data_IF_756771158548
#
_entry.id   IF_756771158548
#
_cell.length_a   1.000
_cell.length_b   1.000
_cell.length_c   1.000
_cell.angle_alpha   90.00
_cell.angle_beta   90.00
_cell.angle_gamma   90.00
#
_symmetry.space_group_name_H-M   'P 1'
#
loop_
_entity.id
_entity.type
_entity.pdbx_description
1 polymer ?
#
# COMPACT_ATOMS: atom_id res chain seq x y z
N UNK A 1 2.13 -23.01 -13.21
CA UNK A 1 0.66 -22.73 -13.43
C UNK A 1 0.63 -21.42 -13.94
N UNK A 2 0.06 -20.63 -14.93
CA UNK A 2 0.22 -19.81 -15.73
C UNK A 2 -1.02 -18.51 -14.67
N UNK A 3 0.01 -17.24 -14.28
CA UNK A 3 -0.53 -16.33 -13.31
C UNK A 3 -2.00 -15.99 -14.36
N UNK A 4 -2.88 -15.31 -13.10
CA UNK A 4 -4.14 -14.73 -13.21
C UNK A 4 -4.53 -13.63 -12.99
N UNK A 5 -3.91 -13.62 -11.48
CA UNK A 5 -4.37 -12.43 -10.74
C UNK A 5 -2.81 -11.75 -10.39
N UNK A 6 -2.86 -10.45 -10.91
CA UNK A 6 -1.77 -9.79 -10.53
C UNK A 6 -2.00 -8.61 -9.35
N UNK A 7 -1.72 -8.92 -8.16
CA UNK A 7 -2.01 -7.81 -7.21
C UNK A 7 -0.33 -6.68 -6.96
N UNK A 8 -0.53 -5.76 -7.15
CA UNK A 8 0.43 -4.68 -6.71
C UNK A 8 0.26 -4.37 -5.49
N UNK A 9 1.28 -3.86 -4.70
CA UNK A 9 1.37 -2.49 -3.90
C UNK A 9 1.00 -1.18 -4.31
N UNK A 10 1.19 0.02 -4.13
CA UNK A 10 1.01 1.03 -3.92
C UNK A 10 2.53 2.07 -3.88
N UNK A 11 2.86 2.12 -2.67
CA UNK A 11 3.59 3.09 -2.38
C UNK A 11 5.05 2.73 -2.56
N UNK A 12 5.83 3.01 -3.87
CA UNK A 12 7.47 2.06 -3.67
C UNK A 12 7.45 1.57 -5.06
N UNK A 13 5.63 0.76 -5.22
CA UNK A 13 5.78 0.18 -6.68
C UNK A 13 5.17 0.28 -7.89
N UNK A 14 4.12 1.54 -7.53
CA UNK A 14 3.23 2.18 -8.60
C UNK A 14 3.59 3.38 -8.78
N UNK A 15 3.84 4.05 -7.56
CA UNK A 15 4.11 5.14 -7.15
C UNK A 15 5.37 5.99 -5.89
N UNK A 16 6.03 6.51 -5.99
CA UNK A 16 6.93 7.42 -5.66
C UNK A 16 5.95 8.46 -4.58
N UNK A 17 6.00 8.24 -3.20
CA UNK A 17 5.14 8.73 -2.29
C UNK A 17 5.86 9.81 -1.31
N UNK A 18 7.34 9.24 -1.79
CA UNK A 18 8.18 9.59 -0.66
C UNK A 18 7.94 11.11 0.30
N UNK A 19 8.11 11.91 -0.84
CA UNK A 19 7.99 13.56 -0.38
C UNK A 19 6.52 13.64 0.56
N UNK A 20 5.52 13.51 -0.45
CA UNK A 20 4.46 13.53 0.82
C UNK A 20 4.23 12.72 2.13
N UNK A 21 4.93 11.79 1.83
CA UNK A 21 5.01 11.07 3.35
C UNK A 21 5.95 11.68 4.08
N UNK A 22 7.49 11.80 3.88
CA UNK A 22 8.27 12.33 4.78
C UNK A 22 7.75 13.98 5.41
N UNK A 23 7.61 14.44 4.34
CA UNK A 23 7.22 15.92 4.41
C UNK A 23 5.55 15.96 5.73
N UNK A 24 4.73 14.95 5.52
CA UNK A 24 3.54 14.97 6.77
C UNK A 24 4.33 13.81 7.83
N UNK A 25 5.08 13.22 8.31
CA UNK A 25 6.04 13.08 9.41
C UNK A 25 6.68 14.20 9.70
N UNK A 26 7.30 14.79 9.41
CA UNK A 26 8.10 16.13 9.53
C UNK A 26 7.28 16.91 10.27
N UNK A 27 6.03 17.13 9.94
CA UNK A 27 5.40 18.23 10.76
C UNK A 27 4.77 17.17 11.63
N UNK A 28 4.41 16.34 11.67
CA UNK A 28 3.73 15.68 13.42
C UNK A 28 4.92 15.93 14.30
N UNK A 29 6.57 15.59 13.80
CA UNK A 29 7.45 15.54 14.62
C UNK A 29 7.53 17.38 14.61
N UNK A 30 7.42 18.21 14.02
CA UNK A 30 7.50 19.48 14.52
C UNK A 30 6.37 19.74 15.46
N UNK A 31 5.18 19.52 15.19
CA UNK A 31 4.35 19.67 16.08
C UNK A 31 4.36 18.86 17.45
N UNK A 32 5.35 17.78 17.42
CA UNK A 32 5.94 17.59 18.95
C UNK A 32 7.00 17.89 19.13
N UNK A 33 7.86 18.98 18.67
CA UNK A 33 8.75 20.04 19.32
C UNK A 33 10.47 19.03 18.95
N UNK A 34 10.04 18.01 17.84
CA UNK A 34 10.76 17.43 17.58
C UNK A 34 11.20 17.91 16.30
N UNK A 35 12.71 17.96 15.71
CA UNK A 35 13.10 18.48 14.65
C UNK A 35 13.94 17.31 14.06
N UNK A 36 13.52 16.85 12.79
CA UNK A 36 13.94 15.88 11.80
C UNK A 36 14.64 16.10 11.19
N UNK A 37 16.09 16.02 10.34
CA UNK A 37 16.25 16.15 8.87
C UNK A 37 16.94 15.03 8.42
N UNK A 38 17.24 14.23 8.77
CA UNK A 38 17.59 13.14 8.09
C UNK A 38 16.48 12.33 7.74
N UNK A 39 16.79 12.02 6.27
CA UNK A 39 15.86 12.26 4.93
C UNK A 39 15.84 10.88 4.82
N UNK A 40 16.73 9.68 5.46
CA UNK A 40 16.88 8.21 5.58
C UNK A 40 15.84 8.05 6.69
N UNK A 41 16.03 8.48 7.81
CA UNK A 41 15.10 8.22 8.89
C UNK A 41 13.72 8.64 8.22
N UNK A 42 13.10 9.33 8.05
CA UNK A 42 11.52 9.83 7.45
C UNK A 42 11.31 8.67 6.52
N UNK A 43 11.99 8.09 5.81
CA UNK A 43 12.06 7.32 4.62
C UNK A 43 11.27 5.97 5.38
N UNK A 44 11.94 5.68 6.37
CA UNK A 44 11.45 4.46 6.88
C UNK A 44 10.33 4.34 7.33
N UNK A 45 9.29 5.27 7.13
CA UNK A 45 8.11 5.69 8.02
C UNK A 45 7.38 5.01 6.50
N UNK A 46 7.58 5.42 5.12
CA UNK A 46 6.96 4.56 3.89
C UNK A 46 6.61 3.24 4.15
N UNK A 47 5.47 2.57 4.07
CA UNK A 47 5.08 1.50 4.04
C UNK A 47 4.29 0.50 5.26
N UNK A 48 5.48 0.95 6.72
CA UNK A 48 4.14 0.36 7.87
C UNK A 48 3.54 1.07 8.13
N UNK A 49 2.61 0.65 9.09
CA UNK A 49 1.69 1.57 9.69
C UNK A 49 2.66 2.61 10.73
N UNK A 50 1.99 3.73 10.72
CA UNK A 50 2.47 4.91 11.23
C UNK A 50 2.58 4.70 12.79
N UNK A 51 1.65 4.57 13.38
CA UNK A 51 1.72 4.24 15.22
C UNK A 51 2.86 3.41 15.47
N UNK A 52 3.16 2.18 14.43
CA UNK A 52 4.13 1.57 14.62
C UNK A 52 5.38 1.64 15.12
N UNK A 53 5.42 2.81 13.81
CA UNK A 53 6.80 3.67 13.25
C UNK A 53 6.89 4.86 14.58
N UNK A 54 6.01 5.56 14.76
CA UNK A 54 6.90 6.24 15.48
C UNK A 54 6.84 5.98 16.87
N UNK A 55 6.09 4.62 17.60
CA UNK A 55 6.23 4.48 18.51
C UNK A 55 8.05 3.28 18.42
N UNK A 56 8.46 2.71 17.22
CA UNK A 56 9.39 2.13 17.45
C UNK A 56 10.70 2.81 16.62
N UNK A 57 10.40 4.13 16.31
CA UNK A 57 11.68 4.85 15.86
C UNK A 57 11.88 6.30 16.82
N UNK A 58 10.76 6.36 17.41
CA UNK A 58 10.97 8.02 18.44
C UNK A 58 10.60 7.24 19.84
N UNK A 59 10.68 6.28 20.31
CA UNK A 59 10.14 5.69 21.50
C UNK A 59 8.87 6.56 21.62
N UNK A 60 8.36 6.50 21.02
CA UNK A 60 6.64 7.48 21.75
C UNK A 60 5.84 5.84 22.14
N UNK A 61 5.31 6.62 23.59
CA UNK A 61 3.98 5.42 23.97
C UNK A 61 2.97 5.60 23.06
N UNK A 62 1.69 4.64 23.13
CA UNK A 62 0.77 4.86 22.30
C UNK A 62 0.05 5.81 22.48
N UNK A 63 -0.27 6.51 23.03
CA UNK A 63 -0.73 7.88 23.33
C UNK A 63 -0.24 8.78 22.50
N UNK A 64 1.12 8.86 22.22
CA UNK A 64 1.72 9.90 21.78
C UNK A 64 1.78 9.57 20.59
N UNK A 65 1.94 8.33 20.06
CA UNK A 65 2.10 7.50 18.70
C UNK A 65 0.78 8.23 17.94
N UNK A 66 -0.41 7.43 18.62
CA UNK A 66 -1.54 7.88 17.96
C UNK A 66 -1.66 9.61 17.39
N UNK A 67 -1.44 10.55 18.15
CA UNK A 67 -1.38 11.65 18.58
C UNK A 67 -0.78 12.34 17.21
N UNK A 68 0.66 11.75 17.02
CA UNK A 68 1.75 11.82 15.70
C UNK A 68 1.21 11.51 14.55
N UNK A 69 0.06 10.05 14.71
CA UNK A 69 -0.56 10.52 13.44
C UNK A 69 -1.60 11.24 13.10
N UNK A 70 -2.65 11.77 13.96
CA UNK A 70 -3.33 12.91 13.91
C UNK A 70 -2.46 13.94 12.84
N UNK A 71 -1.64 14.60 13.68
CA UNK A 71 -0.53 15.05 13.00
C UNK A 71 -0.31 15.71 11.63
N UNK A 72 0.02 13.95 11.49
CA UNK A 72 0.85 13.84 10.32
C UNK A 72 -0.54 13.62 9.15
N UNK A 73 -1.81 13.08 9.72
CA UNK A 73 -3.31 13.49 8.68
C UNK A 73 -3.88 14.90 8.60
N UNK A 74 -3.15 15.89 9.29
CA UNK A 74 -4.02 17.09 9.43
C UNK A 74 -2.78 17.54 7.84
N UNK A 75 -1.74 16.95 7.52
CA UNK A 75 -1.00 17.54 6.35
C UNK A 75 -1.49 16.41 5.14
N UNK A 76 -1.52 15.51 5.50
CA UNK A 76 -1.48 14.59 4.98
C UNK A 76 -2.79 14.38 3.81
N UNK A 77 -3.89 14.23 4.17
CA UNK A 77 -5.36 14.51 3.55
C UNK A 77 -5.75 15.30 2.53
N UNK A 78 -4.90 16.02 2.84
CA UNK A 78 -5.23 17.78 1.53
C UNK A 78 -3.79 18.01 1.02
N UNK A 79 -2.81 17.89 1.17
CA UNK A 79 -1.17 17.99 0.55
C UNK A 79 -0.78 16.79 0.02
N UNK A 80 -0.17 16.32 1.33
CA UNK A 80 0.86 15.13 1.13
C UNK A 80 0.42 13.83 0.23
N UNK A 81 -1.13 13.67 -0.05
CA UNK A 81 -1.55 12.47 -0.71
C UNK A 81 -1.31 13.20 -1.84
N UNK A 82 -1.04 14.20 -2.68
CA UNK A 82 -0.70 14.96 -4.18
C UNK A 82 0.46 15.17 -4.09
N UNK A 83 1.67 15.08 -3.07
CA UNK A 83 2.64 14.79 -3.23
C UNK A 83 3.73 13.23 -3.62
N UNK A 84 2.99 13.09 -4.69
CA UNK A 84 3.26 11.81 -5.20
C UNK A 84 3.26 11.72 -6.22
N UNK A 85 4.33 10.91 -7.34
CA UNK A 85 4.54 10.78 -8.68
C UNK A 85 4.12 9.32 -8.95
N UNK A 86 3.54 8.71 -10.26
CA UNK A 86 3.51 7.56 -10.70
C UNK A 86 4.85 7.35 -11.48
N UNK A 87 5.36 6.15 -11.20
CA UNK A 87 6.60 5.87 -11.86
C UNK A 87 6.39 5.37 -13.31
N UNK A 88 7.66 5.87 -14.34
CA UNK A 88 7.26 5.84 -15.42
C UNK A 88 7.11 4.00 -15.92
N UNK A 89 6.05 4.76 -16.77
CA UNK A 89 5.31 3.63 -17.75
C UNK A 89 4.53 2.49 -16.44
N UNK A 90 3.51 3.14 -15.83
CA UNK A 90 3.14 2.26 -15.15
C UNK A 90 1.92 2.06 -15.53
N UNK A 91 1.14 3.37 -16.43
CA UNK A 91 0.14 3.39 -16.83
C UNK A 91 0.13 2.41 -18.38
N UNK A 92 0.87 1.98 -18.42
CA UNK A 92 0.61 1.43 -19.56
C UNK A 92 1.33 0.17 -19.07
N UNK A 93 1.35 -0.45 -18.48
CA UNK A 93 1.69 -1.54 -17.96
C UNK A 93 -0.13 -2.74 -17.16
N UNK A 94 -0.55 -1.09 -16.83
CA UNK A 94 -1.60 -1.82 -16.34
C UNK A 94 -2.69 -1.90 -17.61
N UNK A 95 -2.79 -1.12 -18.15
CA UNK A 95 -3.55 -1.14 -19.68
C UNK A 95 -2.83 -2.56 -20.29
N UNK A 96 -1.73 -2.55 -20.82
CA UNK A 96 -1.72 -3.95 -21.28
C UNK A 96 -1.97 -5.16 -20.59
N UNK A 97 -1.60 -5.40 -19.00
CA UNK A 97 -2.42 -6.08 -18.49
C UNK A 97 -4.05 -6.69 -18.32
N UNK A 98 -4.55 -5.49 -18.36
CA UNK A 98 -5.73 -5.55 -18.43
C UNK A 98 -6.48 -5.87 -20.09
N UNK A 99 -6.05 -5.33 -21.06
CA UNK A 99 -5.73 -6.10 -21.99
C UNK A 99 -5.27 -7.29 -22.92
N UNK A 100 -4.76 -7.64 -21.77
CA UNK A 100 -4.08 -8.96 -21.73
C UNK A 100 -4.95 -10.39 -21.17
N UNK A 101 -6.36 -9.38 -20.24
CA UNK A 101 -7.44 -10.30 -19.43
C UNK A 101 -6.75 -10.55 -18.52
N UNK A 102 -5.88 -9.96 -17.80
CA UNK A 102 -5.43 -10.44 -16.52
C UNK A 102 -6.24 -9.41 -15.32
N UNK A 103 -6.49 -10.16 -13.99
CA UNK A 103 -7.34 -10.01 -13.31
C UNK A 103 -6.41 -9.19 -12.30
N UNK A 104 -6.57 -7.92 -12.37
CA UNK A 104 -5.58 -6.38 -11.32
C UNK A 104 -6.04 -5.81 -9.94
N UNK A 105 -5.33 -6.13 -9.22
CA UNK A 105 -5.75 -5.86 -8.10
C UNK A 105 -4.82 -4.94 -7.18
N UNK A 106 -5.29 -3.92 -6.28
CA UNK A 106 -4.08 -3.08 -5.34
C UNK A 106 -4.82 -4.07 -3.89
N UNK A 107 -3.13 -4.03 -3.33
CA UNK A 107 -3.22 -5.10 -1.94
C UNK A 107 -2.06 -4.21 -1.79
N UNK A 108 -2.73 -2.88 -0.51
CA UNK A 108 -1.61 -1.78 0.02
C UNK A 108 -2.09 -1.69 1.38
N UNK A 109 -0.68 -1.53 2.20
CA UNK A 109 -1.01 -0.99 3.58
C UNK A 109 -1.17 0.39 3.68
N UNK A 110 -1.09 1.54 2.70
CA UNK A 110 -1.61 2.65 2.73
C UNK A 110 -3.53 2.08 3.15
N UNK A 111 -4.02 3.12 3.96
CA UNK A 111 -5.36 3.30 4.46
C UNK A 111 -6.21 3.51 3.46
N UNK A 112 -7.44 2.58 3.25
CA UNK A 112 -8.26 2.26 1.96
C UNK A 112 -9.14 3.99 1.97
N UNK A 113 -9.20 4.71 2.85
CA UNK A 113 -9.95 5.49 2.38
C UNK A 113 -9.42 6.53 1.77
N UNK A 114 -7.65 6.73 1.55
CA UNK A 114 -7.39 7.49 0.92
C UNK A 114 -6.86 6.74 -0.88
N UNK A 115 -6.80 5.86 -0.88
CA UNK A 115 -7.30 4.65 -2.13
C UNK A 115 -7.54 5.29 -3.03
N UNK A 116 -9.07 5.36 -3.33
CA UNK A 116 -9.56 5.99 -4.42
C UNK A 116 -9.09 7.45 -5.22
N UNK A 117 -8.87 7.84 -4.01
CA UNK A 117 -8.23 9.40 -4.47
C UNK A 117 -7.13 9.73 -5.19
N UNK A 118 -5.93 8.71 -4.47
CA UNK A 118 -4.33 8.54 -5.31
C UNK A 118 -4.99 7.72 -6.94
N UNK A 119 -5.81 6.93 -7.09
CA UNK A 119 -5.60 6.18 -7.85
C UNK A 119 -6.55 6.75 -8.95
N UNK A 120 -7.52 7.61 -8.38
CA UNK A 120 -8.02 9.37 -9.75
C UNK A 120 -7.56 10.35 -10.16
N UNK A 121 -6.24 10.49 -8.73
CA UNK A 121 -5.11 11.65 -9.35
C UNK A 121 -4.54 11.22 -10.30
N UNK A 122 -4.04 9.95 -10.48
CA UNK A 122 -3.24 9.08 -11.63
C UNK A 122 -3.77 8.76 -12.64
N UNK A 123 -5.44 8.99 -12.37
CA UNK A 123 -6.40 8.24 -14.02
C UNK A 123 -6.19 6.91 -13.69
N UNK A 124 -6.11 6.18 -12.97
CA UNK A 124 -5.56 4.23 -13.03
C UNK A 124 -6.54 3.52 -12.70
N UNK A 125 -7.69 4.30 -11.70
CA UNK A 125 -8.33 3.79 -10.79
C UNK A 125 -9.17 2.52 -11.67
N UNK A 126 -9.47 2.54 -12.91
CA UNK A 126 -10.66 2.07 -13.89
C UNK A 126 -9.55 1.00 -14.48
N UNK A 127 -8.23 0.43 -14.02
CA UNK A 127 -7.70 -0.75 -14.38
C UNK A 127 -7.90 -1.49 -13.09
N UNK A 128 -8.09 -1.43 -12.06
CA UNK A 128 -8.21 -2.25 -11.01
C UNK A 128 -9.46 -2.46 -10.81
N UNK A 129 -9.65 -4.31 -10.75
CA UNK A 129 -10.56 -4.94 -10.70
C UNK A 129 -11.05 -5.00 -8.72
N UNK A 130 -10.10 -5.00 -7.64
CA UNK A 130 -10.45 -4.78 -6.45
C UNK A 130 -9.23 -3.77 -6.16
N UNK A 131 -10.07 -2.94 -5.25
CA UNK A 131 -8.68 -2.11 -4.67
C UNK A 131 -8.82 -2.25 -2.69
N UNK A 132 -7.98 -2.39 -2.36
CA UNK A 132 -7.84 -3.19 -0.84
C UNK A 132 -6.78 -2.38 0.07
N UNK A 133 -6.81 -1.54 0.56
CA UNK A 133 -6.21 -1.16 1.46
C UNK A 133 -6.15 -1.61 3.27
N UNK A 134 -5.05 -0.75 4.21
CA UNK A 134 -5.37 -0.84 5.22
C UNK A 134 -6.59 -0.37 6.02
N UNK A 135 -7.25 -0.72 7.15
CA UNK A 135 -7.92 -0.12 7.97
C UNK A 135 -7.06 0.68 8.94
N UNK A 136 -7.93 1.79 9.50
CA UNK A 136 -7.13 3.00 10.44
C UNK A 136 -6.81 1.95 12.04
N UNK A 137 -6.22 2.84 12.61
CA UNK A 137 -5.91 2.25 14.13
C UNK A 137 -7.01 2.00 14.70
N UNK A 138 -6.67 0.49 15.43
CA UNK A 138 -7.77 -0.18 15.85
C UNK A 138 -8.54 -1.19 14.75
N UNK A 139 -8.46 -1.00 13.76
CA UNK A 139 -8.77 -1.84 12.57
C UNK A 139 -8.26 -3.17 12.54
N UNK A 140 -8.61 -4.63 12.33
CA UNK A 140 -7.93 -5.93 12.10
C UNK A 140 -7.44 -5.90 10.76
N UNK A 141 -7.10 -5.05 9.76
CA UNK A 141 -6.63 -4.97 8.83
C UNK A 141 -6.11 -4.06 8.43
N UNK A 142 -4.51 -4.49 9.01
CA UNK A 142 -3.38 -3.35 9.23
C UNK A 142 -1.94 -4.20 8.37
N UNK A 143 -1.96 -5.09 7.88
CA UNK A 143 -0.19 -6.16 7.66
C UNK A 143 -1.16 -6.51 6.29
N UNK A 144 0.20 -6.41 5.27
CA UNK A 144 -0.15 -7.27 4.50
C UNK A 144 -0.94 -8.43 3.98
N UNK A 145 -0.63 -9.47 4.53
CA UNK A 145 -1.76 -11.14 4.43
C UNK A 145 -2.61 -10.69 4.49
N UNK A 146 -3.20 -9.72 5.29
CA UNK A 146 -4.75 -9.64 5.73
C UNK A 146 -5.33 -8.60 4.73
N UNK A 147 -4.61 -7.74 3.92
CA UNK A 147 -5.11 -6.85 3.11
C UNK A 147 -5.34 -8.17 1.83
N UNK A 148 -4.09 -8.91 1.58
CA UNK A 148 -3.92 -9.58 0.48
C UNK A 148 -4.68 -10.90 0.62
N UNK A 149 -5.52 -11.28 1.59
CA UNK A 149 -6.47 -12.52 1.71
C UNK A 149 -7.80 -11.68 1.58
N UNK A 150 -7.69 -9.95 2.14
CA UNK A 150 -8.95 -9.16 1.36
C UNK A 150 -9.76 -8.92 0.60
N UNK A 151 -8.42 -8.90 -0.67
CA UNK A 151 -8.55 -9.24 -1.87
C UNK A 151 -9.18 -10.28 -2.62
N UNK A 152 -8.77 -11.53 -2.12
CA UNK A 152 -9.92 -12.27 -2.60
C UNK A 152 -11.31 -12.95 -1.99
N UNK A 153 -11.18 -12.25 -1.28
CA UNK A 153 -12.61 -12.25 -0.47
C UNK A 153 -13.43 -11.69 -1.15
N UNK A 154 -13.20 -10.19 -1.93
CA UNK A 154 -13.84 -9.36 -2.39
C UNK A 154 -13.85 -9.43 -4.08
N UNK A 155 -12.81 -10.31 -4.36
CA UNK A 155 -12.47 -10.74 -5.82
C UNK A 155 -13.48 -12.16 -5.85
N UNK A 156 -13.93 -12.83 -4.82
CA UNK A 156 -14.95 -14.04 -5.21
C UNK A 156 -16.09 -13.45 -4.96
N UNK A 157 -16.78 -12.37 -3.92
CA UNK A 157 -17.57 -11.77 -4.15
C UNK A 157 -18.58 -10.95 -5.31
N UNK A 158 -17.09 -10.47 -5.78
CA UNK A 158 -17.90 -9.80 -7.45
C UNK A 158 -17.53 -10.93 -8.89
N UNK A 159 -17.42 -12.69 -8.33
CA UNK A 159 -17.58 -13.26 -8.85
C UNK A 159 -16.70 -13.24 -9.85
N UNK A 160 -15.46 -12.62 -9.58
CA UNK A 160 -14.03 -12.44 -10.53
C UNK A 160 -13.33 -13.96 -10.57
N UNK A 161 -13.50 -14.89 -9.49
CA UNK A 161 -12.93 -16.12 -9.23
C UNK A 161 -13.19 -17.14 -10.27
N UNK A 162 -14.13 -16.58 -10.47
CA UNK A 162 -15.13 -17.49 -11.91
C UNK A 162 -15.24 -19.16 -10.93
N UNK A 163 -14.88 -20.70 -11.39
CA UNK A 163 -15.00 -22.06 -11.21
C UNK A 163 -14.04 -21.74 -9.87
N UNK A 164 -13.31 -21.35 -9.75
CA UNK A 164 -11.63 -21.18 -8.45
C UNK A 164 -12.84 -20.91 -7.17
N UNK A 165 -12.51 -21.78 -6.43
CA UNK A 165 -12.44 -21.46 -5.25
C UNK A 165 -11.10 -20.21 -4.61
N UNK A 166 -11.20 -19.73 -3.67
CA UNK A 166 -10.06 -18.44 -2.96
C UNK A 166 -8.93 -19.37 -3.05
N UNK A 167 -8.72 -20.66 -3.06
CA UNK A 167 -7.06 -21.96 -2.84
C UNK A 167 -6.93 -21.43 -4.11
N UNK A 168 -7.73 -22.27 -4.72
CA UNK A 168 -6.94 -21.83 -6.14
C UNK A 168 -7.02 -21.06 -6.93
N UNK A 169 -8.13 -20.02 -6.51
CA UNK A 169 -7.42 -18.34 -6.91
C UNK A 169 -6.41 -17.84 -6.30
N UNK A 170 -5.69 -18.70 -4.86
CA UNK A 170 -4.41 -17.67 -4.97
C UNK A 170 -3.48 -18.57 -5.21
N UNK A 171 -3.67 -19.67 -5.83
CA UNK A 171 -2.44 -20.29 -6.39
C UNK A 171 -2.06 -20.20 -7.95
N UNK A 172 -2.51 -19.55 -8.27
CA UNK A 172 -2.54 -18.49 -9.70
C UNK A 172 -2.01 -16.86 -9.54
N UNK A 173 -2.23 -16.58 -8.27
CA UNK A 173 -2.08 -14.91 -8.10
C UNK A 173 0.00 -14.92 -7.56
N UNK A 174 0.15 -13.84 -8.30
CA UNK A 174 1.46 -13.20 -7.35
C UNK A 174 1.19 -11.68 -7.08
N UNK A 175 1.93 -11.42 -5.71
CA UNK A 175 1.98 -10.05 -5.36
C UNK A 175 3.28 -9.49 -5.66
N UNK A 176 3.20 -8.54 -6.31
CA UNK A 176 4.02 -7.48 -7.03
C UNK A 176 4.25 -6.18 -6.07
N UNK A 177 5.48 -5.79 -5.07
CA UNK A 177 5.91 -5.05 -4.13
C UNK A 177 7.32 -5.02 -4.03
N UNK A 178 7.52 -3.49 -3.57
CA UNK A 178 9.02 -3.04 -2.98
C UNK A 178 9.78 -3.76 -1.73
N UNK A 179 8.89 -3.75 -0.93
CA UNK A 179 8.99 -3.95 0.44
C UNK A 179 9.29 -5.26 1.15
N UNK A 180 10.11 -6.24 2.17
CA UNK A 180 9.93 -6.96 2.61
C UNK A 180 8.65 -7.43 2.82
N UNK A 181 8.03 -7.12 3.20
CA UNK A 181 6.38 -6.89 4.10
C UNK A 181 4.96 -7.81 3.16
N UNK A 182 5.07 -7.12 1.85
CA UNK A 182 4.90 -7.39 0.68
C UNK A 182 5.52 -8.65 -0.01
N UNK A 183 6.64 -9.34 0.35
CA UNK A 183 7.33 -10.92 0.43
C UNK A 183 6.61 -11.81 1.10
N UNK A 184 6.96 -11.01 2.53
CA UNK A 184 6.64 -12.00 3.45
C UNK A 184 4.61 -12.02 3.48
N UNK A 185 4.22 -11.55 3.33
CA UNK A 185 2.43 -11.09 3.33
C UNK A 185 2.07 -12.41 2.02
N UNK A 186 2.92 -12.23 1.29
CA UNK A 186 2.56 -12.65 -0.13
C UNK A 186 2.39 -14.45 0.73
N UNK A 187 3.78 -14.98 1.06
CA UNK A 187 4.05 -15.96 1.57
C UNK A 187 3.24 -16.67 2.40
N UNK A 188 2.78 -15.40 3.64
CA UNK A 188 1.62 -15.76 4.44
C UNK A 188 0.64 -16.10 3.72
N UNK A 189 0.12 -15.73 2.68
CA UNK A 189 -1.57 -15.82 2.54
C UNK A 189 -1.28 -16.97 0.97
N UNK A 190 -0.55 -17.34 0.70
CA UNK A 190 -0.06 -18.87 0.16
C UNK A 190 -0.14 -18.80 -1.57
N UNK A 191 0.69 -17.21 -1.80
CA UNK A 191 0.37 -16.91 -2.98
C UNK A 191 2.18 -16.28 -3.03
N UNK A 192 2.42 -16.29 -4.74
CA UNK A 192 3.76 -16.30 -5.17
C UNK A 192 4.11 -14.40 -5.30
N UNK A 193 4.97 -14.16 -5.34
CA UNK A 193 5.62 -12.92 -4.83
C UNK A 193 6.83 -12.26 -6.03
N UNK A 194 6.73 -10.96 -6.68
CA UNK A 194 7.56 -10.80 -6.96
C UNK A 194 8.44 -8.91 -6.66
N UNK A 195 9.35 -9.03 -5.70
CA UNK A 195 10.52 -7.75 -5.79
C UNK A 195 10.89 -6.65 -6.70
N UNK A 196 10.09 -5.50 -6.58
CA UNK A 196 10.73 -4.68 -7.56
C UNK A 196 12.18 -3.70 -6.89
N UNK A 197 12.65 -3.34 -7.31
CA UNK A 197 14.38 -2.95 -7.13
C UNK A 197 14.27 -1.52 -6.84
N UNK A 198 13.07 -0.69 -7.57
CA UNK A 198 13.11 0.71 -7.99
C UNK A 198 12.26 1.41 -6.38
N UNK A 199 11.96 1.09 -5.58
CA UNK A 199 11.04 1.48 -4.46
C UNK A 199 12.05 2.07 -3.25
N UNK A 200 11.53 1.77 -2.02
CA UNK A 200 12.05 2.01 -1.18
C UNK A 200 12.69 0.99 -0.52
N UNK A 201 12.74 -0.38 -0.84
CA UNK A 201 13.46 -1.32 -0.16
C UNK A 201 14.99 -1.06 -0.13
#
# INVERSE_FOLDING_TARGET
MTKKYILFDLDGTLTDSSEGITKCVQHALNRLGIKENDQAMLRRFIGPPLDESFEKFYGFDKETALKAVDYYRERYSDTGIYENVLFDGIDKLLADLKNDGYIVALATCKPEIYVPRILKHFNIDGYFDVAVGSELEGGERRHKNQVINEVFVRLSEAGLTGDDDITMAKSKAIMIGDRKDDILGAKASGIDSMGVRYGFA
#
